data_IF_888941671072
#
_entry.id   IF_888941671072
#
_cell.length_a   1.000
_cell.length_b   1.000
_cell.length_c   1.000
_cell.angle_alpha   90.00
_cell.angle_beta   90.00
_cell.angle_gamma   90.00
#
_symmetry.space_group_name_H-M   'P 1'
#
loop_
_entity.id
_entity.type
_entity.pdbx_description
1 polymer ?
#
# COMPACT_ATOMS: atom_id res chain seq x y z
N UNK A 1 29.95 -40.46 -47.42
CA UNK A 1 28.60 -39.94 -46.75
C UNK A 1 29.15 -39.09 -45.53
N UNK A 2 28.89 -38.56 -45.93
CA UNK A 2 29.08 -37.10 -44.25
C UNK A 2 27.38 -36.92 -44.00
N UNK A 3 27.32 -37.40 -42.86
CA UNK A 3 25.78 -37.49 -41.87
C UNK A 3 26.28 -35.99 -41.43
N UNK A 4 25.02 -34.56 -41.94
CA UNK A 4 24.88 -33.09 -41.16
C UNK A 4 24.14 -34.06 -39.99
N UNK A 5 24.60 -33.49 -38.48
CA UNK A 5 23.29 -33.67 -37.74
C UNK A 5 22.63 -32.61 -37.08
N UNK A 6 21.78 -32.49 -37.83
CA UNK A 6 20.65 -31.32 -36.94
C UNK A 6 20.60 -31.09 -35.79
N UNK A 7 21.42 -30.14 -34.94
CA UNK A 7 21.13 -29.72 -33.09
C UNK A 7 19.20 -29.30 -33.45
N UNK A 8 18.49 -29.95 -32.80
CA UNK A 8 17.21 -28.90 -32.51
C UNK A 8 17.35 -28.43 -31.40
N UNK A 9 17.65 -26.69 -31.24
CA UNK A 9 17.30 -26.33 -29.81
C UNK A 9 15.93 -25.72 -29.97
N UNK A 10 15.60 -27.37 -28.49
CA UNK A 10 13.89 -27.02 -28.29
C UNK A 10 14.29 -25.65 -27.01
N UNK A 11 13.94 -24.62 -27.58
CA UNK A 11 13.63 -23.45 -26.67
C UNK A 11 12.09 -23.74 -25.74
N UNK A 12 12.29 -24.51 -24.38
CA UNK A 12 11.78 -24.72 -23.28
C UNK A 12 11.26 -23.28 -22.82
N UNK A 13 10.11 -22.52 -22.95
CA UNK A 13 9.79 -21.36 -22.94
C UNK A 13 9.83 -21.30 -20.87
N UNK A 14 10.86 -21.10 -20.15
CA UNK A 14 11.16 -21.31 -18.60
C UNK A 14 9.71 -20.47 -18.41
N UNK A 15 8.71 -20.92 -17.82
CA UNK A 15 7.94 -20.42 -16.83
C UNK A 15 8.72 -20.07 -15.69
N UNK A 16 9.12 -18.91 -15.59
CA UNK A 16 9.76 -18.04 -14.35
C UNK A 16 8.59 -18.51 -13.21
N UNK A 17 8.66 -19.40 -12.11
CA UNK A 17 8.50 -19.22 -11.21
C UNK A 17 8.18 -18.38 -9.59
N UNK A 18 7.79 -17.74 -9.31
CA UNK A 18 7.81 -16.41 -8.31
C UNK A 18 8.87 -16.68 -7.22
N UNK A 19 10.24 -15.93 -7.23
CA UNK A 19 11.38 -16.30 -6.72
C UNK A 19 11.84 -15.90 -5.43
N UNK A 20 12.10 -16.67 -4.75
CA UNK A 20 12.28 -16.23 -3.15
C UNK A 20 13.90 -16.42 -3.06
N UNK A 21 14.60 -15.24 -2.56
CA UNK A 21 15.93 -15.39 -2.43
C UNK A 21 16.19 -15.30 -0.46
N UNK A 22 17.49 -15.75 -0.26
CA UNK A 22 18.14 -15.51 0.66
C UNK A 22 19.05 -14.88 0.94
N UNK A 23 19.45 -13.74 2.05
CA UNK A 23 20.70 -13.62 2.23
C UNK A 23 21.45 -12.97 3.35
N UNK A 24 22.17 -13.18 3.72
CA UNK A 24 23.02 -13.25 5.23
C UNK A 24 24.03 -12.08 5.18
N UNK A 25 23.80 -10.76 5.88
CA UNK A 25 25.20 -10.01 5.66
C UNK A 25 26.01 -10.08 6.96
N UNK A 26 26.55 -10.77 6.74
CA UNK A 26 27.99 -10.29 8.02
C UNK A 26 28.28 -9.07 8.98
N UNK A 27 28.34 -8.48 10.02
CA UNK A 27 29.18 -7.61 10.31
C UNK A 27 30.47 -7.36 9.67
N UNK A 28 30.48 -6.15 9.63
CA UNK A 28 32.15 -5.54 9.21
C UNK A 28 32.65 -5.16 10.46
N UNK A 29 33.87 -4.18 10.47
CA UNK A 29 34.75 -3.91 11.23
C UNK A 29 34.19 -2.51 11.70
N UNK A 30 33.40 -2.70 13.23
CA UNK A 30 32.97 -1.40 13.68
C UNK A 30 31.65 -1.66 13.92
N UNK A 31 31.01 -2.86 12.85
CA UNK A 31 29.25 -3.04 13.72
C UNK A 31 29.36 -3.57 15.00
N UNK A 32 28.21 -3.74 15.50
CA UNK A 32 27.87 -4.35 16.84
C UNK A 32 26.53 -5.02 16.75
N UNK A 33 26.01 -5.18 15.44
CA UNK A 33 25.05 -6.28 14.76
C UNK A 33 25.85 -7.78 15.10
N UNK A 34 25.31 -8.86 15.17
CA UNK A 34 25.70 -10.57 14.95
C UNK A 34 25.42 -10.66 14.10
N UNK A 35 23.82 -10.58 13.81
CA UNK A 35 23.01 -11.30 12.66
C UNK A 35 21.92 -10.48 12.14
N UNK A 36 22.11 -10.66 10.63
CA UNK A 36 21.17 -9.76 9.84
C UNK A 36 20.91 -10.62 8.30
N UNK A 37 19.71 -11.44 8.72
CA UNK A 37 19.23 -12.08 7.61
C UNK A 37 18.01 -11.89 7.13
N UNK A 38 18.02 -11.88 5.60
CA UNK A 38 16.89 -11.45 5.30
C UNK A 38 16.55 -12.36 4.31
N UNK A 39 15.37 -12.27 3.61
CA UNK A 39 14.50 -13.04 2.60
C UNK A 39 14.17 -12.13 1.87
N UNK A 40 13.77 -12.30 0.39
CA UNK A 40 13.57 -11.57 -0.34
C UNK A 40 11.80 -12.30 -1.39
N UNK A 41 10.92 -12.09 -1.35
CA UNK A 41 10.17 -12.41 -2.42
C UNK A 41 10.30 -11.71 -3.84
N UNK A 42 10.34 -11.94 -4.68
CA UNK A 42 10.33 -11.06 -6.02
C UNK A 42 8.84 -11.57 -7.06
N UNK A 43 7.84 -11.04 -7.01
CA UNK A 43 6.79 -11.34 -8.21
C UNK A 43 7.05 -12.40 -9.72
N UNK A 44 6.67 -13.08 -10.21
CA UNK A 44 6.71 -13.15 -11.90
C UNK A 44 6.73 -12.28 -12.91
N UNK A 45 7.32 -12.24 -13.73
CA UNK A 45 6.89 -11.23 -14.74
C UNK A 45 7.18 -9.89 -14.83
N UNK A 46 8.03 -9.44 -14.02
CA UNK A 46 8.01 -7.87 -13.00
C UNK A 46 9.30 -7.41 -14.44
N UNK A 47 8.69 -6.35 -15.23
CA UNK A 47 9.84 -5.89 -16.22
C UNK A 47 10.28 -4.92 -15.10
N UNK A 48 10.09 -4.19 -14.15
CA UNK A 48 10.93 -3.69 -13.31
C UNK A 48 10.41 -3.47 -11.82
N UNK A 49 11.16 -4.13 -10.72
CA UNK A 49 10.58 -4.08 -9.35
C UNK A 49 10.69 -2.12 -8.97
N UNK A 50 9.17 -1.79 -8.55
CA UNK A 50 9.30 -0.36 -8.13
C UNK A 50 9.38 -0.27 -6.74
N UNK A 51 9.86 -0.81 -5.87
CA UNK A 51 9.93 -0.66 -4.78
C UNK A 51 9.86 -1.96 -3.92
N UNK A 52 10.75 -2.17 -2.66
CA UNK A 52 10.36 -3.24 -1.31
C UNK A 52 9.63 -3.18 -0.31
N UNK A 53 8.70 -3.88 -0.33
CA UNK A 53 7.77 -3.82 1.01
C UNK A 53 8.43 -4.56 2.13
N UNK A 54 9.16 -4.09 3.07
CA UNK A 54 10.07 -4.66 4.00
C UNK A 54 9.07 -4.58 5.80
N UNK A 55 8.12 -5.93 5.50
CA UNK A 55 7.71 -5.95 6.96
C UNK A 55 8.95 -6.64 8.09
N UNK A 56 8.56 -5.78 9.32
CA UNK A 56 9.97 -5.77 10.40
C UNK A 56 9.14 -6.27 11.58
N UNK A 57 9.75 -7.47 12.06
CA UNK A 57 9.21 -8.08 13.48
C UNK A 57 10.15 -7.02 14.77
N UNK A 58 9.57 -7.45 15.98
CA UNK A 58 10.69 -7.03 17.05
C UNK A 58 11.88 -7.81 16.60
N UNK A 59 13.39 -7.89 17.67
CA UNK A 59 13.92 -7.88 17.98
C UNK A 59 14.30 -10.12 18.24
N UNK A 60 15.07 -10.68 17.40
CA UNK A 60 15.05 -12.15 17.80
C UNK A 60 13.88 -12.91 17.48
N UNK A 61 12.51 -12.00 16.28
CA UNK A 61 11.76 -12.95 15.73
C UNK A 61 12.39 -13.04 14.54
N UNK A 62 11.52 -14.52 13.72
CA UNK A 62 12.47 -14.30 12.44
C UNK A 62 11.11 -14.58 11.16
N UNK A 63 11.00 -13.52 10.97
CA UNK A 63 9.49 -12.50 10.15
C UNK A 63 10.05 -12.92 8.76
N UNK A 64 11.14 -13.82 8.34
CA UNK A 64 11.73 -14.27 6.57
C UNK A 64 10.28 -14.55 6.14
N UNK A 65 9.53 -15.67 6.89
CA UNK A 65 8.56 -16.68 6.39
C UNK A 65 7.45 -15.79 6.01
N UNK A 66 7.11 -13.91 5.82
CA UNK A 66 6.40 -13.23 5.51
C UNK A 66 6.06 -13.31 3.90
N UNK A 67 7.41 -13.70 3.37
CA UNK A 67 7.49 -13.97 1.81
C UNK A 67 6.48 -15.43 1.59
N UNK A 68 6.01 -16.08 2.15
CA UNK A 68 4.84 -16.89 1.97
C UNK A 68 3.23 -17.16 2.21
N UNK A 69 3.16 -15.56 3.05
CA UNK A 69 2.03 -14.81 3.45
C UNK A 69 1.22 -14.40 1.71
N UNK A 70 0.01 -15.41 1.27
CA UNK A 70 -1.04 -14.69 0.48
C UNK A 70 -1.27 -13.54 0.14
N UNK A 71 -1.77 -12.81 0.98
CA UNK A 71 -2.23 -11.55 1.61
C UNK A 71 -0.88 -10.17 1.27
N UNK A 72 0.17 -10.24 1.62
CA UNK A 72 1.31 -9.67 1.71
C UNK A 72 1.80 -9.99 -0.26
N UNK A 73 1.96 -11.04 -0.55
CA UNK A 73 2.57 -11.41 -2.18
C UNK A 73 1.37 -10.57 -2.80
N UNK A 74 0.26 -10.87 -2.52
CA UNK A 74 -0.99 -10.30 -3.67
C UNK A 74 -1.14 -8.62 -3.15
N UNK A 75 -0.72 -8.20 -2.18
CA UNK A 75 -0.59 -6.82 -2.24
C UNK A 75 0.91 -6.27 -2.76
N UNK A 76 2.15 -7.09 -2.76
CA UNK A 76 3.12 -6.47 -3.62
C UNK A 76 3.13 -6.98 -5.05
N UNK A 77 2.17 -7.66 -5.44
CA UNK A 77 2.27 -8.15 -7.25
C UNK A 77 1.32 -7.36 -7.36
N UNK A 78 0.28 -6.75 -6.79
CA UNK A 78 -0.76 -6.02 -7.53
C UNK A 78 0.02 -4.43 -7.50
N UNK A 79 1.34 -4.26 -7.17
CA UNK A 79 1.42 -3.06 -6.80
C UNK A 79 3.55 -2.79 -7.78
N UNK A 80 3.97 -4.10 -7.70
CA UNK A 80 5.24 -4.71 -8.63
C UNK A 80 6.35 -4.31 -7.46
N UNK A 81 5.77 -4.57 -6.57
CA UNK A 81 6.98 -4.54 -5.58
C UNK A 81 7.83 -6.01 -5.33
N UNK A 82 9.00 -5.64 -4.14
CA UNK A 82 8.81 -7.03 -3.97
C UNK A 82 8.72 -7.36 -2.49
N UNK A 83 8.81 -8.29 -1.90
CA UNK A 83 8.15 -8.35 -0.60
C UNK A 83 9.56 -8.99 0.67
N UNK A 84 9.91 -8.37 1.27
CA UNK A 84 11.01 -8.22 2.78
C UNK A 84 10.99 -8.74 4.15
N UNK A 85 11.04 -10.02 4.45
CA UNK A 85 11.30 -10.08 6.06
C UNK A 85 12.85 -10.25 6.41
N UNK A 86 12.54 -10.01 7.50
CA UNK A 86 13.82 -9.99 7.85
C UNK A 86 14.39 -10.73 9.32
N UNK A 87 15.42 -11.32 10.07
CA UNK A 87 15.71 -11.61 11.31
C UNK A 87 17.20 -10.95 11.75
N UNK A 88 16.75 -9.92 12.61
CA UNK A 88 17.76 -8.81 12.89
C UNK A 88 17.74 -9.36 14.58
N UNK A 89 19.41 -8.76 14.88
CA UNK A 89 19.39 -8.22 16.09
C UNK A 89 20.01 -7.01 16.23
N UNK A 90 20.00 -6.33 17.35
CA UNK A 90 21.03 -5.07 17.73
C UNK A 90 20.34 -4.06 16.57
N UNK A 91 18.97 -3.82 16.48
CA UNK A 91 18.40 -2.88 15.43
C UNK A 91 18.26 -1.85 15.64
N UNK A 92 19.33 -1.06 16.27
CA UNK A 92 20.14 0.28 16.29
C UNK A 92 20.45 0.82 15.34
N UNK A 93 20.63 2.07 14.39
CA UNK A 93 20.96 2.38 13.07
C UNK A 93 22.79 2.34 13.36
N UNK A 94 23.22 3.08 14.35
CA UNK A 94 24.91 3.25 14.98
C UNK A 94 25.10 1.68 15.43
N UNK A 95 24.51 0.56 14.94
CA UNK A 95 24.88 -0.56 14.85
C UNK A 95 25.44 -1.61 13.83
N UNK A 96 25.53 -0.41 12.34
CA UNK A 96 25.49 -1.21 11.31
C UNK A 96 24.78 -1.44 10.41
N UNK A 97 23.30 -1.87 11.68
CA UNK A 97 21.91 -2.78 10.42
C UNK A 97 21.40 -2.17 9.45
N UNK A 98 21.60 -0.95 9.53
CA UNK A 98 21.08 0.25 8.51
C UNK A 98 21.90 -0.38 6.60
N UNK A 99 23.68 -0.11 6.86
CA UNK A 99 24.04 -0.53 5.96
C UNK A 99 23.77 -2.03 5.46
N UNK A 100 23.29 -2.91 6.31
CA UNK A 100 23.17 -4.25 6.15
C UNK A 100 22.08 -4.49 5.03
N UNK A 101 21.35 -3.49 5.45
CA UNK A 101 19.55 -3.90 4.64
C UNK A 101 20.53 -3.36 3.27
N UNK A 102 20.79 -2.11 3.31
CA UNK A 102 21.59 -1.70 1.67
C UNK A 102 21.95 -2.61 1.13
N UNK A 103 23.19 -3.43 1.49
CA UNK A 103 23.80 -4.43 1.10
C UNK A 103 23.06 -5.66 1.12
N UNK A 104 21.69 -5.79 1.71
CA UNK A 104 21.48 -7.14 1.11
C UNK A 104 20.83 -6.92 0.12
N UNK A 105 19.91 -5.60 -0.17
CA UNK A 105 19.27 -4.94 -1.47
C UNK A 105 20.16 -5.29 -2.63
N UNK A 106 21.48 -4.85 -2.36
CA UNK A 106 22.49 -5.06 -3.67
C UNK A 106 22.88 -6.57 -3.95
N UNK A 107 22.80 -7.38 -2.51
CA UNK A 107 22.91 -8.71 -3.12
C UNK A 107 21.74 -9.31 -3.74
N UNK A 108 20.61 -8.95 -3.65
CA UNK A 108 19.46 -9.44 -4.10
C UNK A 108 19.46 -9.12 -5.46
N UNK A 109 19.65 -7.81 -5.85
CA UNK A 109 19.80 -7.22 -7.11
C UNK A 109 20.62 -8.13 -8.40
N UNK A 110 22.03 -8.60 -7.71
CA UNK A 110 23.08 -9.49 -8.68
C UNK A 110 22.41 -10.87 -8.80
N UNK A 111 21.60 -11.46 -7.44
CA UNK A 111 20.75 -12.74 -7.24
C UNK A 111 19.47 -12.82 -8.26
N UNK A 112 19.31 -12.02 -8.29
CA UNK A 112 17.49 -11.84 -9.31
C UNK A 112 17.99 -11.26 -10.61
N UNK A 113 18.49 -10.76 -11.00
CA UNK A 113 19.04 -10.18 -12.41
C UNK A 113 18.21 -8.85 -12.53
N UNK A 114 17.47 -8.93 -11.08
CA UNK A 114 17.05 -6.62 -11.26
C UNK A 114 17.98 -5.58 -10.63
N UNK A 115 18.85 -5.03 -11.32
CA UNK A 115 19.55 -4.41 -11.16
C UNK A 115 18.90 -3.19 -10.14
N UNK A 116 17.68 -2.85 -10.71
CA UNK A 116 16.89 -1.57 -9.90
C UNK A 116 17.03 -2.22 -8.31
N UNK A 117 16.80 -3.10 -7.66
CA UNK A 117 16.51 -3.51 -6.89
C UNK A 117 17.77 -3.10 -5.25
N UNK A 118 18.74 -2.88 -5.91
CA UNK A 118 20.00 -1.65 -4.93
C UNK A 118 19.83 -0.65 -4.59
N UNK A 119 18.96 0.22 -5.66
CA UNK A 119 18.84 1.64 -5.65
C UNK A 119 17.17 1.77 -5.03
N UNK A 120 16.66 0.48 -5.09
CA UNK A 120 15.17 0.65 -4.94
C UNK A 120 14.75 1.72 -2.90
N UNK A 121 13.88 1.87 -3.24
CA UNK A 121 13.26 2.28 -2.16
C UNK A 121 12.56 1.40 -1.12
N UNK A 122 11.98 1.91 -0.15
CA UNK A 122 11.36 0.85 1.15
C UNK A 122 10.10 1.72 1.64
N UNK A 123 9.04 0.75 2.18
CA UNK A 123 7.92 0.72 2.83
C UNK A 123 7.99 -0.16 3.89
N UNK A 124 8.08 0.65 4.94
CA UNK A 124 8.39 -0.16 6.21
C UNK A 124 7.30 -0.45 6.91
N UNK A 125 6.99 -1.66 7.33
CA UNK A 125 5.88 -2.04 8.28
C UNK A 125 6.36 -2.79 9.32
N UNK A 126 6.81 -2.08 10.68
CA UNK A 126 7.32 -2.28 11.27
C UNK A 126 6.29 -2.61 12.78
N UNK A 127 6.72 -3.38 13.73
CA UNK A 127 5.99 -4.13 14.68
C UNK A 127 7.05 -4.09 15.91
N UNK A 128 6.76 -3.24 17.32
CA UNK A 128 7.63 -3.00 18.34
C UNK A 128 9.17 -2.74 18.13
N UNK A 129 9.77 -3.31 18.47
CA UNK A 129 10.99 -3.00 18.15
C UNK A 129 11.12 -2.65 16.48
N UNK A 130 10.71 -3.53 15.44
CA UNK A 130 10.77 -3.36 14.41
C UNK A 130 10.08 -2.22 13.87
N UNK A 131 8.90 -1.36 14.10
CA UNK A 131 8.44 -0.48 14.76
C UNK A 131 9.48 0.83 15.08
N UNK A 132 10.12 0.39 15.85
CA UNK A 132 11.09 1.27 16.21
C UNK A 132 12.47 1.72 15.10
N UNK A 133 12.75 0.42 14.57
CA UNK A 133 13.66 0.34 12.94
C UNK A 133 13.08 1.00 12.23
N UNK A 134 11.77 0.99 11.68
CA UNK A 134 11.66 1.29 10.48
C UNK A 134 11.12 3.32 10.56
N UNK A 135 10.83 3.67 12.07
CA UNK A 135 11.39 5.10 12.19
C UNK A 135 12.51 5.06 12.22
N UNK A 136 13.71 4.45 13.15
CA UNK A 136 14.93 4.99 12.80
C UNK A 136 16.00 4.99 11.36
N UNK A 137 15.67 3.84 11.23
CA UNK A 137 15.91 3.40 9.31
C UNK A 137 15.66 4.97 8.53
N UNK A 138 14.41 5.45 8.74
CA UNK A 138 13.73 6.31 7.59
C UNK A 138 14.42 7.86 8.82
N UNK A 139 14.57 7.94 9.93
CA UNK A 139 15.58 9.12 10.33
C UNK A 139 17.03 8.83 9.44
N UNK A 140 17.48 7.99 9.82
CA UNK A 140 18.96 7.86 9.14
C UNK A 140 19.35 7.95 7.74
N UNK A 141 17.99 7.39 6.72
CA UNK A 141 18.00 7.49 5.04
C UNK A 141 16.59 7.53 4.97
N UNK A 142 16.30 9.41 4.76
CA UNK A 142 14.65 9.77 4.39
C UNK A 142 14.87 9.08 2.71
N UNK A 143 15.80 9.45 2.09
CA UNK A 143 15.66 9.16 0.71
C UNK A 143 15.63 7.58 0.16
N UNK A 144 15.82 7.04 1.08
CA UNK A 144 15.60 5.51 0.56
C UNK A 144 14.54 4.99 1.39
N UNK A 145 14.03 5.61 2.12
CA UNK A 145 11.92 4.65 2.71
C UNK A 145 10.98 6.37 1.79
N UNK A 146 10.51 5.62 1.56
CA UNK A 146 9.10 5.93 1.01
C UNK A 146 8.43 6.13 1.78
N UNK A 147 7.93 5.40 2.81
CA UNK A 147 7.26 5.71 3.85
C UNK A 147 7.02 5.01 5.25
N UNK A 148 7.05 4.53 6.28
CA UNK A 148 6.73 3.66 7.17
C UNK A 148 5.71 3.62 8.17
N UNK A 149 5.42 2.39 8.56
CA UNK A 149 4.70 2.28 9.62
C UNK A 149 4.69 1.75 10.97
N UNK A 150 5.24 2.39 11.91
CA UNK A 150 5.62 2.16 12.99
C UNK A 150 4.39 1.77 14.44
N UNK A 151 4.07 0.09 14.43
CA UNK A 151 3.04 -0.25 15.45
C UNK A 151 3.93 -0.56 16.75
N UNK A 152 3.20 0.57 17.33
CA UNK A 152 3.73 0.00 18.99
C UNK A 152 5.15 0.26 19.64
N UNK A 153 5.87 0.82 19.15
CA UNK A 153 7.21 0.78 19.27
C UNK A 153 6.98 1.29 20.65
N UNK A 154 8.54 1.48 21.37
CA UNK A 154 8.88 1.96 22.61
C UNK A 154 9.74 3.18 23.04
N UNK A 155 11.44 3.03 22.30
CA UNK A 155 12.37 3.44 22.56
C UNK A 155 12.78 4.18 21.35
N UNK A 156 11.91 5.12 20.40
CA UNK A 156 12.04 5.41 19.49
C UNK A 156 13.18 6.99 19.84
N UNK A 157 13.71 7.89 18.86
CA UNK A 157 14.51 8.16 18.91
C UNK A 157 13.72 9.82 19.36
N UNK A 158 13.75 10.70 19.99
CA UNK A 158 12.94 11.79 20.00
C UNK A 158 13.53 12.97 19.52
N UNK A 159 15.02 13.35 19.25
CA UNK A 159 15.67 13.90 18.61
C UNK A 159 14.80 14.86 17.10
N UNK A 160 15.24 15.79 16.60
CA UNK A 160 14.81 16.15 15.60
C UNK A 160 15.13 15.14 14.45
N UNK A 161 14.04 15.15 13.69
CA UNK A 161 13.96 14.12 12.67
C UNK A 161 14.52 14.40 11.35
N UNK A 162 14.73 15.61 10.79
CA UNK A 162 15.56 16.20 9.98
C UNK A 162 14.49 16.41 8.35
N UNK A 163 14.98 16.35 7.72
CA UNK A 163 14.08 15.57 6.39
C UNK A 163 13.08 14.24 6.57
N UNK A 164 13.22 13.39 7.13
CA UNK A 164 12.41 12.82 7.43
C UNK A 164 10.88 13.06 8.11
N UNK A 165 11.21 14.49 8.37
CA UNK A 165 9.54 15.02 8.35
C UNK A 165 8.87 14.60 7.10
N UNK A 166 9.04 14.78 6.13
CA UNK A 166 8.45 15.07 4.88
C UNK A 166 8.50 13.46 4.18
N UNK A 167 8.77 12.29 4.59
CA UNK A 167 8.47 10.83 4.83
C UNK A 167 7.27 10.74 5.45
N UNK A 168 6.04 9.98 4.65
CA UNK A 168 5.31 9.45 5.11
C UNK A 168 4.76 8.86 6.53
N UNK A 169 4.27 8.93 7.72
CA UNK A 169 4.76 8.28 8.62
C UNK A 169 3.18 7.61 9.45
N UNK A 170 2.90 6.47 9.56
CA UNK A 170 1.65 6.25 10.77
C UNK A 170 2.24 5.50 11.79
N UNK A 171 1.83 6.51 12.85
CA UNK A 171 2.41 5.97 14.18
C UNK A 171 0.85 5.56 15.02
N UNK A 172 1.22 4.39 15.53
CA UNK A 172 0.06 3.36 15.94
C UNK A 172 0.33 3.14 17.03
N UNK A 173 -0.47 3.64 18.36
CA UNK A 173 -0.85 3.66 19.56
C UNK A 173 -1.42 2.17 20.34
N UNK A 174 -0.97 1.81 21.41
CA UNK A 174 -2.70 1.29 21.59
C UNK A 174 -2.77 1.72 23.13
N UNK A 175 -4.54 2.07 23.24
CA UNK A 175 -4.92 2.81 24.82
C UNK A 175 -4.56 1.60 25.69
N UNK A 176 -4.25 0.74 25.88
CA UNK A 176 -4.12 -0.12 27.31
C UNK A 176 -2.56 -0.24 27.08
N UNK A 177 -1.42 -0.04 26.30
CA UNK A 177 -0.13 -0.34 25.97
C UNK A 177 0.34 0.37 27.64
N UNK A 178 1.61 0.18 27.30
CA UNK A 178 2.99 0.84 28.66
C UNK A 178 2.76 2.00 28.69
N UNK A 179 2.58 3.12 29.25
CA UNK A 179 2.40 4.49 29.35
C UNK A 179 3.72 5.36 28.75
N UNK A 180 4.82 4.36 29.31
CA UNK A 180 6.28 5.15 28.16
C UNK A 180 5.97 4.60 26.73
N UNK A 181 5.41 3.81 26.03
CA UNK A 181 5.17 3.49 24.60
C UNK A 181 4.53 4.15 23.97
N UNK A 182 3.52 4.77 24.76
CA UNK A 182 2.31 5.92 24.33
C UNK A 182 2.79 7.18 24.37
N UNK A 183 3.48 7.67 25.24
CA UNK A 183 4.18 8.55 25.96
C UNK A 183 5.37 8.79 24.42
N UNK A 184 6.01 7.91 23.97
CA UNK A 184 7.36 7.66 23.16
C UNK A 184 6.61 8.19 21.99
N UNK A 185 5.55 7.28 20.88
CA UNK A 185 4.94 7.96 19.98
C UNK A 185 4.49 9.14 19.64
N UNK A 186 3.29 9.10 20.89
CA UNK A 186 2.92 10.84 20.98
C UNK A 186 3.88 11.65 20.72
N UNK A 187 4.26 11.60 21.63
CA UNK A 187 5.88 12.68 22.06
C UNK A 187 6.59 12.84 20.36
N UNK A 188 6.85 11.93 20.12
CA UNK A 188 7.76 12.12 18.36
C UNK A 188 6.28 13.04 17.85
N UNK A 189 5.39 12.39 17.92
CA UNK A 189 4.36 13.10 16.60
C UNK A 189 3.85 14.46 17.03
N UNK A 190 3.90 14.65 18.53
CA UNK A 190 3.83 16.33 18.96
C UNK A 190 4.77 17.24 18.48
N UNK A 191 5.80 16.29 18.72
CA UNK A 191 7.10 17.53 18.67
C UNK A 191 7.72 17.90 17.07
N UNK A 192 6.99 16.85 16.08
CA UNK A 192 7.13 17.54 15.01
C UNK A 192 6.01 17.44 13.77
N UNK A 193 4.78 17.72 14.20
CA UNK A 193 3.36 17.72 13.68
C UNK A 193 3.13 19.26 13.28
N UNK A 194 3.71 20.58 14.19
CA UNK A 194 3.89 21.25 14.27
C UNK A 194 4.96 22.00 13.08
N UNK A 195 6.29 21.26 13.12
CA UNK A 195 7.03 21.30 11.92
C UNK A 195 7.31 20.84 10.63
N UNK A 196 5.70 20.62 9.98
CA UNK A 196 5.01 20.13 8.76
C UNK A 196 5.46 18.79 8.49
N UNK A 197 5.65 17.40 10.19
CA UNK A 197 5.61 16.25 9.59
C UNK A 197 4.23 15.66 9.43
N UNK A 198 5.07 14.70 8.11
CA UNK A 198 3.71 14.16 7.02
C UNK A 198 3.36 13.19 7.75
N UNK A 199 3.32 13.21 8.72
CA UNK A 199 2.97 11.94 10.07
C UNK A 199 1.51 11.62 10.74
N UNK A 200 0.84 10.67 10.72
CA UNK A 200 -0.41 10.29 11.38
C UNK A 200 0.01 10.11 12.92
N UNK A 201 -0.87 9.78 13.88
CA UNK A 201 -1.02 9.10 14.84
C UNK A 201 -2.36 8.64 15.08
N UNK A 202 -2.81 7.33 15.01
CA UNK A 202 -3.33 6.76 15.03
C UNK A 202 -3.86 6.04 16.93
N UNK A 203 -4.40 5.67 17.95
CA UNK A 203 -4.38 5.17 19.02
C UNK A 203 -5.76 4.13 18.86
N UNK A 204 -5.17 2.84 18.84
CA UNK A 204 -6.28 1.64 18.99
C UNK A 204 -7.06 1.86 20.26
N UNK A 205 -8.17 1.88 20.38
CA UNK A 205 -9.16 1.64 21.15
C UNK A 205 -9.18 0.25 21.87
N UNK A 206 -9.09 0.11 23.19
CA UNK A 206 -9.19 -0.89 24.27
C UNK A 206 -8.02 -2.32 23.85
N UNK A 207 -7.09 -1.44 22.92
CA UNK A 207 -5.75 -2.43 22.40
C UNK A 207 -4.65 -2.70 23.67
N UNK A 208 -3.78 -3.01 23.88
CA UNK A 208 -2.64 -3.15 24.38
C UNK A 208 -1.27 -3.70 23.76
N UNK A 209 -0.52 -4.08 23.96
CA UNK A 209 0.94 -4.41 22.86
C UNK A 209 0.52 -5.79 21.68
N UNK A 210 -0.03 -5.31 21.21
CA UNK A 210 -0.77 -6.08 19.87
C UNK A 210 -0.10 -5.29 18.50
N UNK A 211 -0.14 -6.14 17.31
CA UNK A 211 -0.14 -5.88 16.05
C UNK A 211 -1.38 -5.39 15.62
N UNK A 212 -1.64 -4.55 14.73
CA UNK A 212 -2.82 -4.01 13.70
C UNK A 212 -3.15 -5.33 12.96
N UNK A 213 -4.57 -5.48 13.40
CA UNK A 213 -5.19 -6.34 12.70
C UNK A 213 -5.66 -6.21 11.47
N UNK A 214 -6.25 -4.69 11.39
CA UNK A 214 -7.01 -4.29 10.11
C UNK A 214 -5.73 -4.26 8.90
N UNK A 215 -5.91 -5.05 8.13
CA UNK A 215 -4.28 -4.56 6.65
C UNK A 215 -5.40 -3.76 5.98
N UNK A 216 -6.76 -3.71 5.71
CA UNK A 216 -7.88 -2.65 4.83
C UNK A 216 -6.82 -1.41 5.40
N UNK A 217 -6.66 -0.80 6.69
CA UNK A 217 -6.06 0.37 6.84
C UNK A 217 -4.67 0.18 6.70
N UNK A 218 -3.64 -0.62 6.99
CA UNK A 218 -2.12 -0.65 6.51
C UNK A 218 -2.18 -0.54 4.94
N UNK A 219 -2.40 -1.41 4.38
CA UNK A 219 -2.57 -1.00 2.52
C UNK A 219 -2.82 0.00 2.34
N UNK A 220 -3.66 0.76 2.84
CA UNK A 220 -4.84 1.65 1.50
C UNK A 220 -3.72 2.96 2.25
N UNK A 221 -2.74 3.09 3.44
CA UNK A 221 -1.98 3.83 3.65
C UNK A 221 -0.16 3.65 2.70
N UNK A 222 -0.15 2.31 2.81
CA UNK A 222 1.05 2.25 1.73
C UNK A 222 0.90 2.77 0.02
N UNK A 223 -0.70 1.86 0.03
CA UNK A 223 -0.97 2.42 -1.42
C UNK A 223 -1.01 3.99 -1.90
N UNK A 224 -1.32 5.20 -0.84
CA UNK A 224 -1.43 6.22 -0.74
C UNK A 224 -0.13 6.59 -1.14
N UNK A 225 0.80 6.17 -0.22
CA UNK A 225 1.88 6.79 -0.37
C UNK A 225 3.05 6.57 -1.32
N UNK A 226 2.49 5.38 -1.96
CA UNK A 226 3.60 5.06 -3.47
C UNK A 226 2.94 5.58 -4.84
N UNK A 227 1.51 6.01 -4.63
CA UNK A 227 0.78 6.30 -5.59
C UNK A 227 1.28 7.92 -6.08
N UNK A 228 1.63 8.80 -4.23
CA UNK A 228 2.21 10.41 -4.62
C UNK A 228 3.22 10.37 -4.53
N UNK A 229 4.34 9.30 -4.49
CA UNK A 229 5.62 9.76 -4.24
C UNK A 229 6.53 8.83 -4.80
N UNK A 230 5.71 7.55 -6.02
CA UNK A 230 6.90 7.04 -6.91
C UNK A 230 6.43 7.98 -7.74
N UNK A 231 8.25 8.20 -8.79
CA UNK A 231 7.74 8.45 -10.38
C UNK A 231 7.35 7.43 -11.24
N UNK A 232 6.80 7.95 -12.64
CA UNK A 232 6.07 6.44 -13.08
C UNK A 232 7.05 5.98 -13.87
N UNK A 233 8.15 5.80 -13.92
CA UNK A 233 9.17 5.44 -14.40
C UNK A 233 10.60 5.11 -13.31
N UNK A 234 10.69 3.56 -12.73
CA UNK A 234 11.94 3.87 -11.89
C UNK A 234 13.37 3.43 -12.67
N UNK A 235 14.25 4.50 -12.62
CA UNK A 235 15.70 4.26 -12.95
C UNK A 235 16.35 2.61 -12.37
N UNK A 236 16.84 2.27 -13.01
CA UNK A 236 17.63 1.00 -13.04
C UNK A 236 18.66 0.86 -12.27
N UNK A 237 19.66 1.61 -12.45
CA UNK A 237 20.94 1.32 -12.06
C UNK A 237 21.44 3.03 -10.98
N UNK A 238 20.54 4.01 -10.68
CA UNK A 238 20.65 5.12 -9.65
C UNK A 238 19.50 5.06 -8.53
N UNK A 239 19.51 5.88 -7.52
CA UNK A 239 18.46 5.83 -6.26
C UNK A 239 17.51 6.58 -6.89
N UNK A 240 15.90 5.88 -6.75
CA UNK A 240 14.81 6.46 -7.27
C UNK A 240 14.37 7.88 -6.68
N UNK A 241 14.46 8.68 -7.36
CA UNK A 241 13.96 10.16 -6.79
C UNK A 241 12.44 10.36 -6.65
N UNK A 242 12.35 10.27 -4.96
CA UNK A 242 10.86 10.72 -4.73
C UNK A 242 10.18 12.02 -4.73
N UNK A 243 8.99 11.88 -5.33
CA UNK A 243 8.12 12.90 -5.76
C UNK A 243 7.90 13.62 -4.33
N UNK A 244 8.25 14.74 -4.00
CA UNK A 244 7.53 15.48 -2.69
C UNK A 244 5.96 15.36 -2.42
N UNK A 245 5.54 15.81 -1.15
CA UNK A 245 4.15 15.79 -0.86
C UNK A 245 4.25 17.20 -0.17
N UNK A 246 3.17 18.30 -0.72
CA UNK A 246 2.64 19.44 -0.21
C UNK A 246 2.23 18.75 1.03
N UNK A 247 2.02 19.43 1.86
CA UNK A 247 1.02 19.24 3.46
C UNK A 247 -0.38 19.78 3.14
N UNK A 248 -0.71 21.01 2.19
CA UNK A 248 -1.88 21.28 1.93
C UNK A 248 -2.85 20.55 1.36
N UNK A 249 -2.08 19.15 0.74
CA UNK A 249 -2.99 18.71 -0.41
C UNK A 249 -3.23 17.23 0.70
N UNK A 250 -3.81 17.05 1.58
CA UNK A 250 -3.95 16.20 2.54
C UNK A 250 -5.23 16.50 3.36
N UNK A 251 -5.70 15.68 3.97
CA UNK A 251 -6.57 15.64 5.28
C UNK A 251 -5.92 15.75 6.34
N UNK A 252 -6.94 16.19 7.45
CA UNK A 252 -6.50 16.37 8.40
C UNK A 252 -7.48 15.64 10.03
N UNK A 253 -6.48 15.44 10.53
CA UNK A 253 -7.47 14.63 11.75
C UNK A 253 -7.54 14.78 12.80
N UNK A 254 -7.90 15.42 13.66
CA UNK A 254 -8.47 16.02 15.32
C UNK A 254 -8.51 14.29 15.92
N UNK A 255 -7.56 14.33 17.10
CA UNK A 255 -6.84 13.26 17.91
C UNK A 255 -7.98 12.98 18.71
N UNK A 256 -8.68 14.17 19.12
CA UNK A 256 -9.90 14.11 20.79
C UNK A 256 -11.19 13.89 20.26
N UNK A 257 -11.67 14.77 18.97
CA UNK A 257 -13.04 15.04 18.49
C UNK A 257 -13.06 13.43 17.76
N UNK A 258 -11.94 13.19 17.01
CA UNK A 258 -12.16 12.65 15.56
C UNK A 258 -13.00 12.63 14.34
N UNK A 259 -12.72 13.98 14.28
CA UNK A 259 -12.85 14.78 13.24
C UNK A 259 -12.13 14.74 12.12
N UNK A 260 -12.97 14.35 10.49
CA UNK A 260 -11.94 14.89 9.39
C UNK A 260 -11.76 16.15 9.00
N UNK A 261 -11.10 16.40 7.89
CA UNK A 261 -11.59 17.61 7.19
C UNK A 261 -10.34 17.64 6.22
N UNK A 262 -10.76 18.48 4.68
CA UNK A 262 -9.67 18.84 4.13
C UNK A 262 -8.67 19.95 4.74
N UNK A 263 -7.20 19.81 4.36
CA UNK A 263 -6.15 20.70 4.59
C UNK A 263 -6.87 22.34 4.68
N UNK A 264 -7.26 22.90 3.74
CA UNK A 264 -7.98 24.22 3.49
C UNK A 264 -8.81 24.47 4.44
N UNK A 265 -10.02 23.42 4.63
CA UNK A 265 -11.13 23.77 5.09
C UNK A 265 -10.87 23.54 6.99
N UNK A 266 -9.92 22.58 7.21
CA UNK A 266 -9.92 22.17 8.39
C UNK A 266 -9.69 23.53 9.46
N UNK A 267 -10.60 23.81 10.53
CA UNK A 267 -10.58 24.96 11.38
C UNK A 267 -10.15 24.86 12.40
N UNK A 268 -9.21 23.93 12.64
CA UNK A 268 -8.09 23.50 13.80
C UNK A 268 -7.26 23.65 13.54
N UNK A 269 -5.67 23.79 14.60
CA UNK A 269 -4.63 23.34 14.09
C UNK A 269 -4.14 22.29 13.34
N UNK A 270 -3.39 22.62 12.49
CA UNK A 270 -3.21 21.64 11.52
C UNK A 270 -1.60 20.86 12.42
N UNK A 271 -1.20 22.06 12.69
CA UNK A 271 0.06 21.04 13.76
C UNK A 271 -0.27 20.59 14.60
N UNK A 272 -1.45 20.38 15.67
CA UNK A 272 -1.58 19.03 16.18
C UNK A 272 -2.81 18.00 15.61
N UNK A 273 -3.01 17.93 14.09
CA UNK A 273 -3.76 17.24 13.58
C UNK A 273 -3.22 15.74 12.96
N UNK A 274 -3.54 14.86 13.04
CA UNK A 274 -3.03 13.80 12.42
C UNK A 274 -2.78 13.70 10.17
N UNK A 275 -1.92 14.24 10.12
CA UNK A 275 -1.96 14.16 8.58
C UNK A 275 -2.33 13.18 7.85
N UNK A 276 -3.08 13.08 7.05
CA UNK A 276 -3.85 11.91 6.12
C UNK A 276 -3.80 12.12 4.95
N UNK A 277 -2.74 11.36 4.20
CA UNK A 277 -2.50 11.72 2.76
C UNK A 277 -3.34 11.91 1.84
N UNK A 278 -4.94 10.91 1.99
CA UNK A 278 -6.00 11.31 1.35
C UNK A 278 -7.15 11.35 1.83
N UNK A 279 -8.60 12.09 1.49
CA UNK A 279 -9.49 11.08 1.98
C UNK A 279 -10.12 9.91 2.44
N UNK A 280 -9.42 8.46 1.36
CA UNK A 280 -10.01 7.27 1.78
C UNK A 280 -9.01 6.89 3.63
N UNK A 281 -8.01 7.25 3.17
CA UNK A 281 -6.90 7.24 4.90
C UNK A 281 -7.52 7.59 5.88
N UNK A 282 -7.99 9.10 5.73
CA UNK A 282 -8.72 10.01 6.48
C UNK A 282 -9.82 9.45 7.12
N UNK A 283 -11.07 8.44 6.11
CA UNK A 283 -12.21 8.05 6.70
C UNK A 283 -11.61 6.33 7.71
N UNK A 284 -10.42 5.96 7.25
CA UNK A 284 -10.14 4.33 7.42
C UNK A 284 -9.61 4.97 8.85
N UNK A 285 -8.61 6.22 9.56
CA UNK A 285 -8.25 6.59 10.60
C UNK A 285 -9.27 6.41 11.56
N UNK A 286 -10.48 7.60 11.31
CA UNK A 286 -11.45 7.76 11.79
C UNK A 286 -12.05 6.51 12.24
N UNK A 287 -12.64 5.65 11.09
CA UNK A 287 -12.80 4.20 11.86
C UNK A 287 -12.39 3.78 12.91
N UNK A 288 -11.09 3.69 12.38
CA UNK A 288 -10.36 2.76 13.62
C UNK A 288 -10.23 3.45 14.90
N UNK A 289 -9.45 4.71 14.96
CA UNK A 289 -9.83 5.52 15.93
C UNK A 289 -10.78 5.74 17.02
N UNK A 290 -12.22 5.31 16.48
CA UNK A 290 -13.65 5.85 16.95
C UNK A 290 -14.32 4.71 17.21
N UNK A 291 -13.54 3.18 16.60
CA UNK A 291 -14.50 2.43 17.05
C UNK A 291 -15.24 1.77 15.97
N UNK A 292 -15.56 2.67 14.72
CA UNK A 292 -16.14 2.00 13.52
C UNK A 292 -17.44 3.30 13.53
N UNK A 293 -17.12 4.45 13.73
CA UNK A 293 -17.83 5.69 13.78
C UNK A 293 -16.96 6.33 12.37
N UNK A 294 -18.22 6.40 11.44
CA UNK A 294 -17.44 7.54 10.11
C UNK A 294 -18.39 8.56 9.81
N UNK A 295 -18.30 9.59 9.89
CA UNK A 295 -19.17 11.22 10.18
C UNK A 295 -17.86 12.24 9.14
N UNK A 296 -18.33 12.31 7.83
CA UNK A 296 -17.45 13.06 7.33
C UNK A 296 -18.30 14.79 7.62
N UNK A 297 -16.99 15.25 8.78
CA UNK A 297 -17.14 16.42 9.69
C UNK A 297 -17.49 17.20 9.20
N UNK A 298 -16.16 18.15 8.69
CA UNK A 298 -15.68 18.99 8.35
C UNK A 298 -15.80 19.37 6.76
N UNK A 299 -17.33 19.56 5.92
CA UNK A 299 -17.75 20.14 4.97
C UNK A 299 -16.59 21.25 4.01
N UNK A 300 -16.11 21.20 3.22
CA UNK A 300 -16.01 22.11 2.21
C UNK A 300 -17.17 23.09 1.58
N UNK A 301 -16.93 24.31 2.09
CA UNK A 301 -18.48 25.04 1.56
C UNK A 301 -18.45 25.73 0.12
N UNK A 302 -19.17 24.48 -0.93
CA UNK A 302 -19.31 24.95 -2.34
C UNK A 302 -19.44 26.09 -2.57
N UNK A 303 -18.12 27.66 -2.20
CA UNK A 303 -18.59 28.17 -3.57
C UNK A 303 -17.03 28.79 -3.50
N UNK A 304 -16.57 29.22 -4.91
CA UNK A 304 -15.57 29.68 -5.56
C UNK A 304 -15.82 29.16 -6.93
N UNK A 305 -16.11 30.04 -7.52
CA UNK A 305 -16.14 29.78 -9.55
C UNK A 305 -14.21 30.20 -9.42
N UNK A 306 -13.78 29.51 -10.04
CA UNK A 306 -12.24 30.10 -10.33
C UNK A 306 -10.86 30.07 -9.80
N UNK A 307 -10.45 28.94 -10.11
CA UNK A 307 -9.14 28.91 -10.59
C UNK A 307 -8.57 27.68 -10.24
N UNK A 308 -7.57 26.82 -11.43
CA UNK A 308 -7.24 25.30 -11.34
C UNK A 308 -6.12 25.23 -10.14
N UNK A 309 -5.75 23.99 -9.61
CA UNK A 309 -4.86 23.15 -9.05
C UNK A 309 -5.32 22.65 -7.85
N UNK A 310 -6.29 21.96 -7.75
CA UNK A 310 -6.34 20.18 -7.00
C UNK A 310 -6.29 19.42 -8.13
N UNK A 311 -5.42 18.39 -7.82
CA UNK A 311 -5.45 17.53 -8.65
C UNK A 311 -6.56 16.53 -8.27
N UNK A 312 -7.36 17.21 -8.24
CA UNK A 312 -8.83 16.68 -8.09
C UNK A 312 -8.72 14.87 -9.12
N UNK A 313 -8.04 13.82 -8.74
CA UNK A 313 -8.52 12.66 -8.89
C UNK A 313 -9.89 12.41 -8.50
N UNK A 314 -11.06 12.37 -9.45
CA UNK A 314 -12.22 12.33 -9.48
C UNK A 314 -12.27 10.70 -8.53
N UNK A 315 -13.03 11.12 -7.22
CA UNK A 315 -13.60 9.22 -6.82
C UNK A 315 -13.36 8.36 -8.12
N UNK A 316 -12.77 7.54 -8.40
CA UNK A 316 -13.02 6.54 -9.38
C UNK A 316 -13.88 5.57 -9.35
N UNK A 317 -15.15 5.53 -10.08
CA UNK A 317 -16.01 4.83 -10.44
C UNK A 317 -15.58 3.55 -10.10
N UNK A 318 -15.62 2.85 -8.54
CA UNK A 318 -15.32 1.41 -8.62
C UNK A 318 -16.09 0.32 -9.57
N UNK A 319 -15.90 -0.77 -9.89
CA UNK A 319 -16.31 -1.93 -10.87
C UNK A 319 -15.34 -3.33 -10.15
N UNK A 320 -15.99 -3.82 -9.29
CA UNK A 320 -15.41 -5.26 -8.75
C UNK A 320 -16.77 -6.52 -9.44
N UNK A 321 -16.20 -7.45 -9.02
CA UNK A 321 -17.23 -8.53 -8.68
C UNK A 321 -16.54 -9.79 -7.99
N UNK A 322 -17.47 -10.42 -7.00
CA UNK A 322 -17.32 -11.77 -6.21
C UNK A 322 -18.27 -12.45 -6.10
N UNK A 323 -17.73 -13.94 -6.65
CA UNK A 323 -16.71 -14.64 -6.54
C UNK A 323 -15.91 -14.01 -8.09
N UNK A 324 -14.67 -14.60 -8.39
CA UNK A 324 -13.83 -14.54 -9.41
C UNK A 324 -12.86 -15.31 -9.42
N UNK A 325 -13.00 -16.65 -9.86
CA UNK A 325 -13.95 -17.02 -10.58
C UNK A 325 -14.76 -17.53 -10.05
N UNK A 326 -16.44 -17.48 -10.96
CA UNK A 326 -17.50 -17.97 -10.22
C UNK A 326 -18.02 -19.26 -11.22
N UNK A 327 -19.07 -19.35 -10.58
CA UNK A 327 -20.06 -20.70 -11.15
C UNK A 327 -21.19 -20.95 -10.37
N UNK A 328 -22.34 -20.47 -10.87
CA UNK A 328 -22.91 -19.94 -12.67
C UNK A 328 -22.55 -18.37 -11.96
N UNK A 329 -22.83 -17.70 -10.73
CA UNK A 329 -23.11 -17.03 -10.35
C UNK A 329 -22.11 -15.40 -9.72
N UNK A 330 -22.20 -14.62 -9.80
CA UNK A 330 -21.10 -13.45 -9.53
C UNK A 330 -21.99 -12.15 -9.48
N UNK A 331 -21.18 -11.56 -8.08
CA UNK A 331 -22.23 -10.39 -7.76
C UNK A 331 -21.11 -9.41 -8.00
N UNK A 332 -21.63 -8.42 -9.17
CA UNK A 332 -21.27 -7.26 -8.87
C UNK A 332 -21.91 -5.57 -8.27
N UNK A 333 -20.43 -5.61 -7.84
CA UNK A 333 -20.59 -4.51 -7.18
C UNK A 333 -19.70 -3.04 -7.78
N UNK A 334 -20.63 -2.01 -7.39
CA UNK A 334 -19.98 -0.63 -8.17
C UNK A 334 -20.29 0.31 -7.36
N UNK A 335 -19.14 1.66 -7.29
CA UNK A 335 -19.67 2.76 -6.27
C UNK A 335 -20.01 3.93 -7.69
N UNK A 336 -20.86 4.50 -7.11
CA UNK A 336 -21.05 6.14 -8.56
C UNK A 336 -20.43 6.97 -6.91
N UNK A 337 -19.53 8.00 -7.11
CA UNK A 337 -19.54 8.92 -6.57
C UNK A 337 -20.52 10.01 -6.64
N UNK A 338 -21.53 10.00 -7.74
CA UNK A 338 -22.45 10.96 -8.01
C UNK A 338 -23.36 10.65 -8.04
N UNK A 339 -25.00 11.19 -8.01
CA UNK A 339 -25.86 10.31 -9.19
C UNK A 339 -25.84 10.14 -10.58
N UNK A 340 -25.51 9.49 -11.37
CA UNK A 340 -25.50 9.73 -12.61
C UNK A 340 -26.40 8.33 -13.14
N UNK A 341 -26.52 8.89 -14.51
CA UNK A 341 -27.14 7.66 -15.52
C UNK A 341 -26.10 6.62 -16.32
N UNK A 342 -26.26 5.33 -15.99
CA UNK A 342 -25.59 4.09 -16.15
C UNK A 342 -26.05 3.43 -17.00
N UNK A 343 -25.22 2.24 -17.46
CA UNK A 343 -25.57 1.07 -18.61
C UNK A 343 -24.36 0.13 -17.63
N UNK A 344 -24.66 -0.83 -16.68
CA UNK A 344 -24.26 -2.31 -16.40
C UNK A 344 -24.06 -3.23 -17.60
N UNK A 345 -23.19 -3.64 -18.09
CA UNK A 345 -23.53 -4.74 -19.15
C UNK A 345 -22.52 -5.46 -19.69
N UNK A 346 -22.54 -6.82 -19.56
CA UNK A 346 -21.73 -8.10 -19.91
C UNK A 346 -21.22 -8.39 -21.20
N UNK A 347 -19.93 -8.29 -21.69
CA UNK A 347 -19.45 -8.78 -22.64
C UNK A 347 -18.45 -9.89 -23.49
N UNK A 348 -18.40 -10.55 -23.91
CA UNK A 348 -17.88 -11.68 -24.62
C UNK A 348 -16.21 -10.74 -25.25
N UNK A 349 -15.40 -12.21 -25.14
CA UNK A 349 -13.85 -11.85 -25.77
C UNK A 349 -13.87 -10.94 -27.41
N UNK A 350 -14.84 -11.41 -27.22
CA UNK A 350 -14.97 -10.63 -29.08
C UNK A 350 -15.59 -9.17 -28.92
N UNK A 351 -15.96 -8.76 -27.63
CA UNK A 351 -16.60 -7.38 -27.09
C UNK A 351 -17.92 -7.28 -27.95
N UNK A 352 -18.62 -8.48 -28.53
CA UNK A 352 -20.30 -8.77 -28.27
C UNK A 352 -20.89 -8.73 -27.23
N UNK A 353 -21.78 -7.87 -27.07
CA UNK A 353 -22.87 -8.19 -25.76
C UNK A 353 -23.50 -9.18 -25.94
N UNK A 354 -23.27 -10.11 -24.29
CA UNK A 354 -24.10 -11.00 -23.80
C UNK A 354 -24.92 -10.28 -22.95
N UNK A 355 -25.20 -9.72 -22.31
CA UNK A 355 -26.25 -9.42 -21.72
C UNK A 355 -26.38 -7.81 -20.57
N UNK A 356 -27.59 -6.69 -20.92
CA UNK A 356 -27.03 -5.82 -20.15
C UNK A 356 -28.08 -6.40 -18.63
N UNK A 357 -27.05 -5.81 -17.44
CA UNK A 357 -28.11 -5.97 -15.90
C UNK A 357 -28.74 -4.88 -15.67
N UNK A 358 -28.29 -3.68 -15.61
CA UNK A 358 -28.91 -2.56 -15.28
C UNK A 358 -28.60 -1.22 -16.39
N UNK A 359 -29.62 -0.32 -16.30
CA UNK A 359 -29.53 0.82 -17.21
C UNK A 359 -30.49 1.60 -16.54
N UNK A 360 -29.78 3.37 -16.65
CA UNK A 360 -31.35 4.08 -15.62
C UNK A 360 -30.45 5.53 -15.07
N UNK A 361 -31.16 5.79 -14.27
CA UNK A 361 -30.51 6.53 -13.06
C UNK A 361 -30.55 6.20 -11.74
N UNK A 362 -29.17 6.31 -11.07
CA UNK A 362 -28.99 5.95 -10.16
C UNK A 362 -28.15 6.61 -9.15
N UNK A 363 -28.66 6.58 -8.02
CA UNK A 363 -27.96 7.45 -6.95
C UNK A 363 -26.28 7.47 -6.68
N UNK A 364 -26.03 8.34 -5.89
CA UNK A 364 -24.78 8.22 -5.83
C UNK A 364 -24.82 7.07 -4.43
N UNK A 365 -23.06 6.68 -4.01
CA UNK A 365 -23.41 5.13 -3.53
C UNK A 365 -23.05 4.34 -4.06
N UNK A 366 -22.82 3.05 -3.01
CA UNK A 366 -22.76 1.41 -2.81
C UNK A 366 -23.88 0.44 -3.65
N UNK A 367 -24.11 0.21 -4.98
CA UNK A 367 -24.75 -0.75 -5.66
C UNK A 367 -23.97 -1.96 -5.90
N UNK A 368 -24.87 -3.10 -5.86
CA UNK A 368 -24.97 -4.39 -6.82
C UNK A 368 -25.74 -4.66 -7.55
N UNK A 369 -25.42 -5.89 -7.99
CA UNK A 369 -26.36 -6.49 -9.14
C UNK A 369 -25.61 -8.04 -9.24
N UNK A 370 -26.83 -8.95 -9.60
CA UNK A 370 -26.05 -10.28 -9.49
C UNK A 370 -26.38 -10.70 -10.97
N UNK A 371 -25.07 -11.63 -11.52
CA UNK A 371 -25.16 -11.86 -12.58
C UNK A 371 -24.97 -13.44 -12.29
N UNK A 372 -26.48 -14.47 -13.11
CA UNK A 372 -26.43 -15.61 -12.96
C UNK A 372 -25.73 -16.24 -14.37
N UNK A 373 -24.41 -16.07 -14.97
CA UNK A 373 -23.78 -16.71 -15.88
C UNK A 373 -24.66 -17.05 -17.48
N UNK A 374 -26.20 -15.74 -17.45
CA UNK A 374 -26.80 -16.07 -18.60
C UNK A 374 -26.57 -15.45 -19.60
N UNK A 375 -26.92 -15.45 -20.88
CA UNK A 375 -27.01 -14.42 -21.56
C UNK A 375 -28.70 -13.29 -21.90
N UNK A 376 -28.80 -12.78 -22.87
CA UNK A 376 -30.06 -11.89 -23.27
C UNK A 376 -31.04 -13.22 -23.66
N UNK A 377 -30.79 -13.92 -23.90
CA UNK A 377 -32.18 -15.19 -24.13
C UNK A 377 -32.30 -16.36 -23.20
N UNK A 378 -31.71 -16.12 -22.37
CA UNK A 378 -31.92 -16.91 -20.71
C UNK A 378 -31.00 -18.37 -21.17
N UNK A 379 -30.02 -18.44 -22.50
CA UNK A 379 -29.30 -19.27 -22.30
C UNK A 379 -28.12 -19.46 -21.52
N UNK A 380 -27.79 -20.51 -20.79
CA UNK A 380 -26.31 -20.69 -20.20
C UNK A 380 -25.31 -19.81 -21.17
N UNK A 381 -24.32 -18.66 -20.30
CA UNK A 381 -22.89 -18.38 -21.22
C UNK A 381 -22.14 -19.55 -21.39
N UNK A 382 -21.09 -19.60 -21.97
CA UNK A 382 -19.94 -20.45 -21.65
C UNK A 382 -18.91 -20.23 -20.87
N UNK A 383 -18.30 -21.47 -20.45
CA UNK A 383 -17.12 -21.36 -19.76
C UNK A 383 -15.77 -20.12 -20.20
N UNK A 384 -15.39 -19.31 -19.49
CA UNK A 384 -14.08 -18.47 -20.31
C UNK A 384 -14.32 -16.50 -20.03
N UNK A 385 -13.65 -15.95 -20.74
CA UNK A 385 -13.39 -14.66 -20.15
C UNK A 385 -14.99 -13.61 -20.85
N UNK A 386 -15.04 -13.50 -19.68
CA UNK A 386 -15.93 -11.97 -20.02
C UNK A 386 -15.83 -10.34 -19.32
N UNK A 387 -16.49 -9.52 -20.21
CA UNK A 387 -15.70 -8.06 -19.83
C UNK A 387 -17.53 -7.89 -18.73
N UNK A 388 -17.37 -6.63 -17.56
CA UNK A 388 -18.64 -6.33 -17.16
C UNK A 388 -17.90 -4.82 -17.14
N UNK A 389 -18.63 -3.73 -18.11
CA UNK A 389 -18.78 -2.67 -18.26
C UNK A 389 -19.85 -1.91 -17.86
N UNK A 390 -19.33 -0.80 -17.17
CA UNK A 390 -20.29 0.30 -16.52
C UNK A 390 -19.82 1.57 -17.20
N UNK A 391 -20.74 2.19 -18.33
CA UNK A 391 -20.89 2.96 -18.94
C UNK A 391 -21.34 4.20 -17.69
N UNK A 392 -21.26 5.30 -17.81
CA UNK A 392 -21.47 6.38 -17.23
C UNK A 392 -21.37 7.87 -17.99
N UNK A 393 -21.80 9.06 -17.35
CA UNK A 393 -21.84 9.96 -18.19
C UNK A 393 -20.49 10.29 -18.17
N UNK A 394 -19.03 10.38 -17.64
CA UNK A 394 -18.13 10.91 -17.19
C UNK A 394 -16.71 9.61 -18.35
N UNK A 395 -16.69 8.30 -17.94
CA UNK A 395 -16.29 7.39 -18.41
C UNK A 395 -16.10 6.13 -17.75
N UNK A 396 -16.49 5.17 -19.02
CA UNK A 396 -16.31 3.49 -19.05
C UNK A 396 -15.61 3.35 -18.10
N UNK A 397 -15.96 2.37 -17.28
CA UNK A 397 -15.14 1.46 -16.39
C UNK A 397 -15.12 -0.30 -16.50
N UNK A 398 -14.32 -1.21 -16.39
CA UNK A 398 -14.13 -2.07 -17.48
C UNK A 398 -13.60 -3.10 -16.79
N UNK A 399 -13.95 -4.62 -16.00
CA UNK A 399 -13.24 -5.05 -15.03
C UNK A 399 -14.00 -6.79 -15.89
N UNK A 400 -12.31 -7.34 -15.77
CA UNK A 400 -12.32 -9.01 -16.57
C UNK A 400 -13.21 -9.75 -15.48
N UNK A 401 -14.19 -11.17 -15.70
CA UNK A 401 -13.87 -12.07 -15.17
C UNK A 401 -14.17 -13.18 -15.53
N UNK A 402 -13.84 -14.31 -15.10
CA UNK A 402 -13.99 -15.46 -15.25
C UNK A 402 -15.30 -16.53 -14.89
N UNK A 403 -15.93 -17.09 -16.13
CA UNK A 403 -17.13 -17.97 -16.32
C UNK A 403 -16.47 -19.06 -16.01
N UNK A 404 -16.51 -20.03 -14.79
CA UNK A 404 -16.30 -21.51 -15.11
C UNK A 404 -17.26 -21.99 -14.74
N UNK A 405 -18.17 -22.86 -16.16
CA UNK A 405 -18.91 -23.97 -15.59
C UNK A 405 -18.52 -25.66 -15.48
#
# INVERSE_FOLDING_TARGET
MTHRFLLFILIIPAVLSAAIYDVSIEPEPGDTYDRADFRLYLPDNLDVVRGIYFYVMPQYVDSRTIVHNSGYRQLCEDHDFALMGARLDNMHMDSGIGDAVLEALAQFAILSGHSEVAFSTIFFNGYSWGGQFSYHFTLWNPSRAIGFITQKGGLHDTTAAGEAIHVPGYLFTGELDLDYRIENLTGIFERHRPLGARWCLAMEPRAGHGMIRDQELLNTFFQAVIDRRLPDEIPLDEPVELRPIEEETAWLGNRDRYSIGEYECYNEDPGQASWLITRRVARQWQAFVSDSTITDTIPCGLTRVGSPKSIDMPDLYQLQNYPNPFNPNTTIRFTLPQADNIQLAIYDSQGRLVRCLQEGWFNAGDHRVLWDGTTKTRRAASSGHYFVRLTTSHQPVIQPILLIR
#
